data_IF_965404947788
#
_entry.id   IF_965404947788
#
_cell.length_a   1.000
_cell.length_b   1.000
_cell.length_c   1.000
_cell.angle_alpha   90.00
_cell.angle_beta   90.00
_cell.angle_gamma   90.00
#
_symmetry.space_group_name_H-M   'P 1'
#
loop_
_entity.id
_entity.type
_entity.pdbx_description
1 polymer ?
#
# COMPACT_ATOMS: atom_id res chain seq x y z
N UNK A 1 37.44 -9.69 -0.93
CA UNK A 1 37.54 -11.19 -0.51
C UNK A 1 37.04 -12.17 -1.62
N UNK A 2 38.01 -12.91 -2.01
CA UNK A 2 37.44 -13.83 -3.18
C UNK A 2 36.15 -14.83 -2.95
N UNK A 3 35.22 -15.09 -3.60
CA UNK A 3 34.08 -15.59 -3.54
C UNK A 3 34.46 -17.19 -3.29
N UNK A 4 33.82 -17.62 -2.45
CA UNK A 4 33.74 -19.01 -1.79
C UNK A 4 33.09 -19.61 -2.82
N UNK A 5 33.36 -20.74 -3.44
CA UNK A 5 32.95 -21.52 -4.91
C UNK A 5 31.66 -22.01 -4.64
N UNK A 6 30.58 -21.53 -4.99
CA UNK A 6 29.14 -21.90 -5.34
C UNK A 6 29.16 -23.53 -5.33
N UNK A 7 27.92 -23.92 -4.37
CA UNK A 7 27.59 -25.22 -4.63
C UNK A 7 27.28 -25.62 -5.92
N UNK A 8 27.69 -26.50 -6.77
CA UNK A 8 26.65 -26.91 -8.02
C UNK A 8 25.34 -26.57 -7.89
N UNK A 9 24.63 -25.63 -8.88
CA UNK A 9 23.57 -25.15 -8.15
C UNK A 9 22.43 -26.41 -9.20
N UNK A 10 21.25 -26.73 -8.89
CA UNK A 10 20.47 -27.70 -9.73
C UNK A 10 19.88 -26.89 -10.48
N UNK A 11 19.70 -27.37 -11.59
CA UNK A 11 19.74 -27.55 -12.93
C UNK A 11 17.98 -26.83 -12.86
N UNK A 12 17.42 -26.23 -13.00
CA UNK A 12 15.83 -25.12 -13.52
C UNK A 12 15.03 -25.73 -14.71
N UNK A 13 14.08 -26.34 -14.37
CA UNK A 13 13.24 -26.38 -15.71
C UNK A 13 12.16 -25.54 -15.90
N UNK A 14 12.05 -24.16 -16.85
CA UNK A 14 11.11 -23.08 -17.08
C UNK A 14 10.54 -23.83 -17.85
N UNK A 15 10.36 -25.13 -18.57
CA UNK A 15 9.18 -25.40 -19.10
C UNK A 15 7.49 -25.49 -18.12
N UNK A 16 6.49 -24.62 -18.36
CA UNK A 16 5.01 -24.38 -18.00
C UNK A 16 4.43 -26.08 -17.78
N UNK A 17 3.93 -25.87 -16.90
CA UNK A 17 2.92 -27.15 -16.28
C UNK A 17 2.82 -27.39 -14.65
N UNK A 18 1.59 -28.14 -14.07
CA UNK A 18 1.61 -28.46 -12.51
C UNK A 18 3.08 -29.05 -12.13
N UNK A 19 4.05 -28.35 -11.68
CA UNK A 19 5.32 -28.94 -11.09
C UNK A 19 5.01 -28.84 -9.39
N UNK A 20 6.25 -29.64 -9.02
CA UNK A 20 6.43 -29.34 -7.53
C UNK A 20 7.06 -28.23 -7.37
N UNK A 21 7.28 -27.66 -6.16
CA UNK A 21 8.15 -26.62 -5.73
C UNK A 21 9.95 -27.06 -6.44
N UNK A 22 10.22 -26.91 -7.32
CA UNK A 22 12.09 -26.39 -7.93
C UNK A 22 12.44 -25.67 -6.56
N UNK A 23 11.86 -25.61 -5.52
CA UNK A 23 13.13 -24.94 -4.39
C UNK A 23 14.42 -25.88 -3.88
N UNK A 24 15.44 -25.28 -4.07
CA UNK A 24 16.83 -25.79 -3.13
C UNK A 24 17.30 -24.76 -2.33
N UNK A 25 17.52 -25.11 -1.05
CA UNK A 25 17.83 -24.23 0.04
C UNK A 25 19.43 -23.59 -1.08
N UNK A 26 20.60 -24.20 -1.25
CA UNK A 26 21.07 -23.79 -2.03
C UNK A 26 21.01 -22.32 -3.54
N UNK A 27 19.80 -22.45 -4.02
CA UNK A 27 19.39 -21.57 -4.86
C UNK A 27 18.96 -20.28 -4.03
N UNK A 28 18.35 -20.68 -3.05
CA UNK A 28 17.93 -19.53 -2.12
C UNK A 28 19.70 -18.60 -1.79
N UNK A 29 20.46 -19.11 -1.19
CA UNK A 29 21.62 -18.75 -1.08
C UNK A 29 22.47 -18.12 -1.87
N UNK A 30 22.29 -18.81 -2.98
CA UNK A 30 23.04 -17.71 -4.24
C UNK A 30 22.25 -16.38 -5.05
N UNK A 31 20.84 -16.93 -4.72
CA UNK A 31 19.57 -15.61 -5.16
C UNK A 31 20.18 -14.25 -4.16
N UNK A 32 20.21 -14.82 -2.47
CA UNK A 32 20.74 -13.66 -1.47
C UNK A 32 22.21 -13.18 -2.07
N UNK A 33 23.35 -13.89 -2.44
CA UNK A 33 24.31 -13.67 -2.50
C UNK A 33 24.46 -12.70 -3.60
N UNK A 34 24.25 -13.08 -4.68
CA UNK A 34 23.63 -12.05 -6.02
C UNK A 34 22.96 -11.14 -5.50
N UNK A 35 22.21 -10.54 -4.23
CA UNK A 35 21.64 -9.26 -4.21
C UNK A 35 22.48 -8.95 -3.28
N UNK A 36 23.25 -9.21 -2.54
CA UNK A 36 24.73 -8.45 -1.89
C UNK A 36 25.42 -8.33 -2.56
N UNK A 37 25.65 -9.02 -3.91
CA UNK A 37 26.90 -8.78 -4.81
C UNK A 37 26.23 -7.23 -5.57
N UNK A 38 24.98 -6.99 -4.94
CA UNK A 38 24.89 -5.62 -5.99
C UNK A 38 23.17 -5.96 -6.81
N UNK A 39 23.08 -6.74 -7.86
CA UNK A 39 22.28 -7.15 -8.38
C UNK A 39 20.90 -7.26 -7.79
N UNK A 40 20.38 -6.68 -9.13
CA UNK A 40 18.93 -6.40 -8.84
C UNK A 40 17.96 -8.03 -8.95
N UNK A 41 17.20 -8.24 -8.25
CA UNK A 41 15.93 -9.69 -8.50
C UNK A 41 15.66 -9.54 -10.10
N UNK A 42 15.13 -8.86 -10.51
CA UNK A 42 15.09 -8.61 -12.21
C UNK A 42 16.54 -9.50 -13.04
N UNK A 43 18.05 -8.82 -12.32
CA UNK A 43 18.95 -8.97 -13.33
C UNK A 43 19.10 -10.60 -12.90
N UNK A 44 18.78 -11.06 -11.62
CA UNK A 44 19.47 -12.01 -11.06
C UNK A 44 17.89 -12.99 -11.72
N UNK A 45 16.67 -12.66 -11.94
CA UNK A 45 16.00 -13.58 -12.78
C UNK A 45 15.90 -13.63 -14.60
N UNK A 46 16.88 -12.50 -14.80
CA UNK A 46 17.29 -12.89 -16.12
C UNK A 46 18.31 -13.85 -16.82
N UNK A 47 19.08 -14.49 -15.63
CA UNK A 47 19.92 -15.84 -15.74
C UNK A 47 19.21 -17.11 -16.03
N UNK A 48 19.57 -17.53 -16.91
CA UNK A 48 18.36 -18.91 -17.61
C UNK A 48 19.21 -19.72 -16.66
N UNK A 49 20.12 -19.86 -15.44
CA UNK A 49 20.01 -20.49 -14.58
C UNK A 49 19.38 -20.22 -12.89
N UNK A 50 18.71 -19.37 -13.01
CA UNK A 50 17.80 -18.62 -12.21
C UNK A 50 16.48 -18.58 -11.95
N UNK A 51 15.43 -18.74 -10.96
CA UNK A 51 14.18 -19.20 -10.70
C UNK A 51 13.69 -17.60 -12.15
N UNK A 52 12.50 -17.50 -12.12
CA UNK A 52 11.53 -16.02 -12.58
C UNK A 52 11.18 -15.86 -11.23
N UNK A 53 11.34 -14.16 -11.72
CA UNK A 53 10.74 -12.88 -10.79
C UNK A 53 9.60 -13.42 -10.04
N UNK A 54 8.92 -14.22 -10.20
CA UNK A 54 7.73 -14.26 -9.77
C UNK A 54 7.64 -15.93 -8.37
N UNK A 55 8.76 -16.57 -9.04
CA UNK A 55 8.85 -18.06 -8.28
C UNK A 55 9.74 -17.22 -7.40
N UNK A 56 10.39 -16.28 -7.05
CA UNK A 56 11.69 -16.08 -6.27
C UNK A 56 10.89 -15.59 -5.19
N UNK A 57 9.51 -14.76 -5.59
CA UNK A 57 8.67 -13.69 -4.61
C UNK A 57 7.59 -15.10 -4.25
N UNK A 58 7.49 -16.03 -4.73
CA UNK A 58 6.66 -17.28 -4.09
C UNK A 58 7.49 -17.93 -3.69
N UNK A 59 8.58 -18.67 -3.23
CA UNK A 59 9.30 -18.97 -2.43
C UNK A 59 9.82 -18.32 -1.30
N UNK A 60 10.02 -17.23 -0.97
CA UNK A 60 10.18 -16.13 -0.42
C UNK A 60 8.89 -16.18 0.70
N UNK A 61 7.42 -16.48 0.09
CA UNK A 61 6.33 -16.67 1.38
C UNK A 61 6.41 -17.98 2.19
N UNK A 62 6.75 -19.28 0.69
CA UNK A 62 6.35 -20.26 1.09
C UNK A 62 7.50 -21.40 2.07
N UNK A 63 8.73 -20.77 2.46
CA UNK A 63 9.70 -21.00 2.61
C UNK A 63 10.75 -19.55 3.99
N UNK A 64 10.22 -19.89 5.17
CA UNK A 64 10.87 -19.10 6.31
C UNK A 64 11.75 -18.90 6.45
N UNK A 65 12.80 -20.17 6.10
CA UNK A 65 14.30 -19.78 6.33
C UNK A 65 15.03 -18.82 4.86
N UNK A 66 14.82 -18.97 3.46
CA UNK A 66 14.56 -18.19 2.88
C UNK A 66 14.38 -16.96 2.77
N UNK A 67 13.15 -16.58 3.50
CA UNK A 67 12.63 -15.43 3.75
C UNK A 67 13.55 -14.51 4.76
N UNK A 68 14.07 -15.61 5.99
CA UNK A 68 15.20 -14.95 6.99
C UNK A 68 16.64 -14.45 5.97
N UNK A 69 17.38 -15.28 5.40
CA UNK A 69 18.18 -14.88 4.94
C UNK A 69 17.69 -13.61 3.49
N UNK A 70 16.97 -13.81 2.63
CA UNK A 70 16.30 -12.59 1.88
C UNK A 70 16.18 -10.97 2.40
N UNK A 71 15.40 -11.42 3.68
CA UNK A 71 15.38 -9.77 4.64
C UNK A 71 16.38 -9.38 5.19
N UNK A 72 17.08 -10.37 5.94
CA UNK A 72 18.80 -9.82 6.35
C UNK A 72 19.66 -9.42 4.83
N UNK A 73 19.88 -9.59 3.36
CA UNK A 73 20.04 -9.19 2.62
C UNK A 73 19.81 -7.71 2.65
N UNK A 74 18.13 -7.28 2.42
CA UNK A 74 17.76 -6.44 2.27
C UNK A 74 18.24 -5.39 3.52
N UNK A 75 18.03 -6.01 4.42
CA UNK A 75 18.47 -4.81 5.71
C UNK A 75 20.15 -4.65 5.64
N UNK A 76 20.97 -5.38 5.12
CA UNK A 76 22.18 -4.96 5.55
C UNK A 76 22.53 -4.25 3.84
N UNK A 77 21.84 -4.36 2.41
CA UNK A 77 21.83 -3.65 1.37
C UNK A 77 20.93 -1.66 2.18
N UNK A 78 19.86 -2.14 2.85
CA UNK A 78 19.05 -0.84 3.17
C UNK A 78 20.78 0.17 3.95
N UNK A 79 21.09 -0.52 4.94
CA UNK A 79 21.93 -0.17 6.12
C UNK A 79 23.15 0.59 5.04
N UNK A 80 23.69 -0.25 4.16
CA UNK A 80 24.58 0.37 2.96
C UNK A 80 24.14 1.93 2.66
N UNK A 81 22.92 1.87 1.92
CA UNK A 81 22.23 3.42 1.63
C UNK A 81 22.16 4.39 2.59
N UNK A 82 22.00 3.69 3.58
CA UNK A 82 21.50 4.64 4.91
C UNK A 82 23.14 5.77 5.14
N UNK A 83 24.35 4.54 5.05
CA UNK A 83 25.45 4.97 5.10
C UNK A 83 26.32 5.83 3.90
N UNK A 84 25.75 5.69 2.74
CA UNK A 84 26.09 6.34 2.04
C UNK A 84 25.26 7.17 1.37
N UNK A 85 23.99 7.08 1.91
CA UNK A 85 23.39 8.39 1.93
C UNK A 85 24.00 9.79 2.80
N UNK A 86 25.03 9.09 4.14
CA UNK A 86 24.69 10.24 5.03
C UNK A 86 25.93 10.99 4.88
N UNK A 87 27.09 9.68 4.03
CA UNK A 87 28.43 10.32 3.89
C UNK A 87 28.10 11.52 1.97
N UNK A 88 27.02 11.37 1.44
CA UNK A 88 26.56 12.11 0.27
C UNK A 88 26.04 13.43 1.27
N UNK A 89 25.68 13.50 2.37
CA UNK A 89 25.30 14.46 2.86
C UNK A 89 26.07 15.35 3.27
N UNK A 90 26.89 14.84 4.20
CA UNK A 90 28.24 15.37 4.57
C UNK A 90 28.71 15.76 3.68
N UNK A 91 29.27 14.99 2.63
CA UNK A 91 30.49 16.03 1.06
C UNK A 91 29.32 17.48 1.02
N UNK A 92 28.13 17.02 0.39
CA UNK A 92 27.42 18.16 -0.12
C UNK A 92 27.14 19.23 0.98
N UNK A 93 26.83 19.48 2.05
CA UNK A 93 26.96 20.16 3.22
C UNK A 93 28.53 20.38 2.89
N UNK A 94 29.64 19.99 2.85
CA UNK A 94 31.01 20.37 3.26
C UNK A 94 31.12 21.39 1.29
N UNK A 95 30.55 20.90 0.46
CA UNK A 95 30.53 21.66 -1.00
C UNK A 95 29.89 23.19 -0.44
N UNK A 96 28.88 22.94 0.12
CA UNK A 96 28.03 24.11 0.23
C UNK A 96 28.75 25.29 1.04
N UNK A 97 29.54 25.08 2.25
CA UNK A 97 30.12 25.33 2.70
C UNK A 97 31.21 26.25 2.04
N UNK A 98 31.92 25.50 1.46
CA UNK A 98 32.93 26.20 0.76
C UNK A 98 32.25 26.89 -0.33
N UNK A 99 31.23 26.87 -1.22
CA UNK A 99 30.32 27.37 -2.15
C UNK A 99 30.58 29.21 -1.71
N UNK A 100 29.87 28.68 0.45
CA UNK A 100 29.52 30.04 0.84
C UNK A 100 30.81 30.76 0.94
N UNK A 101 31.63 29.93 1.49
CA UNK A 101 33.48 30.70 1.88
C UNK A 101 34.22 31.39 0.56
N UNK A 102 33.59 30.94 -0.67
CA UNK A 102 33.78 31.58 -1.82
C UNK A 102 32.94 32.88 -2.06
N UNK A 103 31.63 33.00 -1.64
CA UNK A 103 31.17 34.09 -1.76
C UNK A 103 30.02 33.73 -2.82
N UNK A 104 30.24 32.31 -3.14
CA UNK A 104 29.12 32.36 -4.73
C UNK A 104 28.16 31.97 -3.91
N UNK A 105 27.56 31.42 -2.75
CA UNK A 105 26.20 31.20 -2.33
C UNK A 105 25.98 32.04 -0.69
N UNK A 106 24.82 32.88 -0.72
CA UNK A 106 24.82 33.17 0.82
C UNK A 106 24.31 32.44 1.47
N UNK A 107 24.28 32.84 2.74
CA UNK A 107 24.27 31.72 3.95
C UNK A 107 22.76 32.33 4.58
N UNK A 108 21.88 31.74 4.30
CA UNK A 108 20.35 31.62 4.44
C UNK A 108 20.12 31.14 6.06
N UNK A 109 19.80 32.59 7.04
CA UNK A 109 19.45 32.43 8.15
C UNK A 109 18.36 30.97 8.44
N UNK A 110 18.95 30.22 9.65
CA UNK A 110 18.03 29.22 9.95
C UNK A 110 16.88 29.84 10.22
N UNK A 111 15.46 28.90 9.91
CA UNK A 111 14.18 29.81 9.83
C UNK A 111 14.20 30.55 8.76
N UNK A 112 14.73 31.10 7.61
CA UNK A 112 14.59 31.62 6.75
C UNK A 112 13.54 31.31 5.78
N UNK A 113 12.77 30.09 6.45
CA UNK A 113 11.75 29.75 5.14
C UNK A 113 10.33 30.21 5.59
N UNK A 114 9.46 30.66 4.94
CA UNK A 114 8.57 31.00 4.86
C UNK A 114 7.66 30.38 6.47
N UNK A 115 7.54 30.47 7.44
CA UNK A 115 6.79 30.10 8.53
C UNK A 115 5.54 29.32 7.73
N UNK A 116 5.14 28.27 8.58
CA UNK A 116 4.16 27.42 8.22
C UNK A 116 2.20 28.19 8.28
N UNK A 117 1.69 28.27 7.86
CA UNK A 117 0.80 28.82 8.00
C UNK A 117 -0.58 28.19 8.82
N UNK A 118 0.49 26.76 9.29
CA UNK A 118 -0.77 26.05 9.66
C UNK A 118 -1.11 26.96 10.91
N UNK A 119 -2.68 26.79 10.80
CA UNK A 119 -3.44 27.30 12.43
C UNK A 119 -4.54 26.18 12.13
N UNK A 120 -4.74 25.76 13.61
CA UNK A 120 -5.51 25.19 14.13
C UNK A 120 -7.68 25.30 13.56
N UNK A 121 -7.87 27.00 13.62
CA UNK A 121 -8.62 26.97 12.55
C UNK A 121 -8.84 26.74 11.57
N UNK A 122 -7.67 27.04 10.28
CA UNK A 122 -7.37 26.28 8.61
C UNK A 122 -7.52 24.94 8.84
N UNK A 123 -6.90 24.10 9.62
CA UNK A 123 -6.88 22.85 9.75
C UNK A 123 -8.68 22.41 9.65
N UNK A 124 -9.18 22.99 11.06
CA UNK A 124 -10.73 22.42 11.03
C UNK A 124 -11.72 23.09 9.99
N UNK A 125 -11.23 24.06 9.36
CA UNK A 125 -12.15 24.74 7.96
C UNK A 125 -12.08 23.91 7.13
N UNK A 126 -10.71 23.01 7.09
CA UNK A 126 -10.66 22.10 5.56
C UNK A 126 -11.21 20.57 6.30
N UNK A 127 -10.96 20.55 7.53
CA UNK A 127 -11.76 19.07 7.71
C UNK A 127 -13.33 19.07 7.60
N UNK A 128 -14.06 19.84 8.45
CA UNK A 128 -15.24 20.42 8.21
C UNK A 128 -16.28 20.26 6.77
N UNK A 129 -15.29 20.99 5.87
CA UNK A 129 -15.89 20.90 4.12
C UNK A 129 -15.73 19.50 3.87
N UNK A 130 -14.27 18.73 4.11
CA UNK A 130 -14.12 17.52 3.52
C UNK A 130 -15.14 16.58 4.27
N UNK A 131 -15.79 16.56 5.62
CA UNK A 131 -16.49 16.09 6.21
C UNK A 131 -18.13 16.21 5.29
N UNK A 132 -18.71 17.29 4.92
CA UNK A 132 -19.69 17.68 4.44
C UNK A 132 -19.76 17.57 2.69
N UNK A 133 -19.00 16.39 2.40
CA UNK A 133 -18.66 15.86 1.15
C UNK A 133 -17.35 16.71 0.36
N UNK A 134 -17.08 17.23 0.64
CA UNK A 134 -16.21 18.35 -0.91
C UNK A 134 -14.99 17.44 -0.82
N UNK A 135 -14.49 17.74 -2.48
CA UNK A 135 -13.19 17.29 -2.68
C UNK A 135 -12.27 18.10 -2.04
N UNK A 136 -10.74 17.17 -1.92
CA UNK A 136 -9.84 18.28 -0.96
C UNK A 136 -9.38 19.35 -2.15
N UNK A 137 -9.04 19.24 -3.62
CA UNK A 137 -8.76 19.91 -4.70
C UNK A 137 -9.98 21.58 -4.78
N UNK A 138 -11.03 20.57 -4.30
CA UNK A 138 -12.41 22.05 -4.24
C UNK A 138 -12.19 22.90 -3.38
N UNK A 139 -12.07 22.34 -1.94
CA UNK A 139 -11.48 23.38 -0.80
C UNK A 139 -10.20 24.12 -1.24
N UNK A 140 -9.31 23.24 -1.37
CA UNK A 140 -8.10 24.18 -1.86
C UNK A 140 -8.10 25.03 -2.69
N UNK A 141 -9.18 25.56 -4.08
CA UNK A 141 -9.35 26.07 -4.82
C UNK A 141 -10.04 27.04 -4.52
N UNK A 142 -10.16 27.09 -3.15
CA UNK A 142 -10.80 28.60 -2.31
C UNK A 142 -9.95 29.46 -1.87
N UNK A 143 -9.79 30.88 -1.94
CA UNK A 143 -8.88 32.00 -2.01
C UNK A 143 -8.73 31.98 -0.35
N UNK A 144 -9.85 31.63 0.62
CA UNK A 144 -9.72 31.65 2.00
C UNK A 144 -8.96 30.30 2.60
N UNK A 145 -8.56 28.89 1.51
CA UNK A 145 -8.34 27.85 2.09
C UNK A 145 -6.10 27.88 1.48
N UNK A 146 -6.39 27.06 2.64
CA UNK A 146 -4.54 26.28 2.41
C UNK A 146 -4.59 25.79 1.35
N UNK A 147 -3.55 26.28 0.29
CA UNK A 147 -3.08 25.46 -0.77
C UNK A 147 -2.71 23.57 -0.62
N UNK A 148 -3.55 22.70 -1.78
CA UNK A 148 -2.72 21.69 -1.65
C UNK A 148 -1.76 20.85 -1.04
N UNK A 149 -0.61 21.91 -1.34
CA UNK A 149 0.81 21.48 -0.73
C UNK A 149 1.09 21.94 0.85
N UNK A 150 0.41 23.15 1.16
CA UNK A 150 0.39 23.20 2.41
C UNK A 150 -0.16 22.14 3.54
N UNK A 151 -1.79 21.66 3.09
CA UNK A 151 -2.25 20.22 3.29
C UNK A 151 -1.52 19.15 3.88
N UNK A 152 -0.85 18.82 2.27
CA UNK A 152 0.17 17.57 2.70
C UNK A 152 1.16 17.50 3.42
N UNK A 153 1.97 19.01 3.61
CA UNK A 153 2.92 19.20 4.12
C UNK A 153 2.56 19.36 6.15
N UNK A 154 1.24 19.87 6.46
CA UNK A 154 0.49 19.44 7.62
C UNK A 154 0.05 18.34 7.89
N UNK A 155 -0.50 17.08 7.13
CA UNK A 155 -0.49 15.98 7.38
C UNK A 155 1.04 15.45 7.94
N UNK A 156 2.04 15.56 7.27
CA UNK A 156 3.40 15.13 7.55
C UNK A 156 3.85 15.51 8.74
N UNK A 157 3.48 16.46 9.48
CA UNK A 157 4.42 17.38 10.71
C UNK A 157 3.28 17.76 11.95
N UNK A 158 2.25 17.33 11.63
CA UNK A 158 1.56 17.74 12.88
C UNK A 158 0.06 16.59 12.81
N UNK A 159 0.99 15.30 13.54
CA UNK A 159 -0.15 14.06 13.97
C UNK A 159 -1.40 14.47 14.42
N UNK A 160 -1.53 15.59 14.71
CA UNK A 160 -3.16 16.17 15.51
C UNK A 160 -4.35 16.61 14.23
N UNK A 161 -3.43 17.21 13.56
CA UNK A 161 -4.21 17.34 12.17
C UNK A 161 -4.35 16.20 11.83
N UNK A 162 -3.43 15.10 10.94
CA UNK A 162 -3.69 13.75 10.41
C UNK A 162 -4.80 12.94 11.35
N UNK A 163 -4.70 12.66 12.44
CA UNK A 163 -6.31 12.49 13.00
C UNK A 163 -7.66 12.96 12.80
N UNK A 164 -7.62 14.46 13.00
CA UNK A 164 -8.69 15.05 12.72
C UNK A 164 -8.88 15.14 11.20
N UNK A 165 -8.21 14.98 10.65
CA UNK A 165 -7.98 14.73 8.68
C UNK A 165 -8.65 13.13 8.60
N UNK A 166 -8.25 12.17 9.20
CA UNK A 166 -8.84 10.68 8.80
C UNK A 166 -10.19 10.62 9.51
N UNK A 167 -10.84 10.86 10.47
CA UNK A 167 -11.73 11.60 10.90
C UNK A 167 -12.67 11.82 9.90
N UNK A 168 -12.22 13.09 9.33
CA UNK A 168 -13.15 14.11 8.55
C UNK A 168 -13.59 12.96 7.28
N UNK A 169 -12.57 11.92 6.70
CA UNK A 169 -12.59 11.19 5.77
C UNK A 169 -13.14 10.60 5.88
N UNK A 170 -13.65 9.51 7.25
CA UNK A 170 -14.41 8.82 7.57
C UNK A 170 -16.04 9.11 7.29
N UNK A 171 -16.10 10.41 7.99
CA UNK A 171 -17.68 11.30 7.64
C UNK A 171 -17.61 11.78 6.07
N UNK A 172 -16.65 11.99 5.29
CA UNK A 172 -16.85 12.38 4.06
C UNK A 172 -17.52 10.74 3.03
N UNK A 173 -16.89 9.40 3.74
CA UNK A 173 -16.94 8.83 3.31
C UNK A 173 -19.17 7.97 3.38
N UNK A 174 -19.74 8.72 4.72
CA UNK A 174 -20.52 7.97 5.07
C UNK A 174 -21.83 9.20 4.60
N UNK A 175 -21.20 10.58 4.38
CA UNK A 175 -21.74 11.49 3.35
C UNK A 175 -22.25 10.89 1.70
N UNK A 176 -20.81 10.58 1.26
CA UNK A 176 -21.16 10.03 0.18
C UNK A 176 -22.08 8.92 -0.01
N UNK A 177 -22.30 7.81 0.99
CA UNK A 177 -23.41 7.28 0.85
C UNK A 177 -24.69 7.62 0.88
N UNK A 178 -25.06 8.45 1.98
CA UNK A 178 -26.09 8.72 2.32
C UNK A 178 -26.72 9.32 1.21
N UNK A 179 -25.62 10.23 0.28
CA UNK A 179 -25.72 11.12 -0.98
C UNK A 179 -26.62 9.78 -2.30
N UNK A 180 -25.82 8.99 -2.31
CA UNK A 180 -26.11 8.11 -2.99
C UNK A 180 -27.53 7.20 -3.02
N UNK A 181 -28.22 7.22 -1.73
CA UNK A 181 -29.21 6.44 -1.21
C UNK A 181 -30.38 7.23 -1.45
N UNK A 182 -30.13 8.72 -1.01
CA UNK A 182 -31.02 9.88 -1.76
C UNK A 182 -31.42 9.74 -2.83
N UNK A 183 -29.92 10.04 -3.81
CA UNK A 183 -30.50 10.58 -5.36
C UNK A 183 -31.18 9.01 -5.91
N UNK A 184 -30.77 7.83 -5.39
CA UNK A 184 -31.76 6.77 -5.54
C UNK A 184 -32.98 6.61 -5.33
N UNK A 185 -33.37 7.10 -4.07
CA UNK A 185 -34.47 7.18 -3.22
C UNK A 185 -35.57 8.31 -4.08
N UNK A 186 -35.52 9.55 -4.23
CA UNK A 186 -35.48 10.50 -5.06
C UNK A 186 -36.06 10.69 -6.01
N UNK A 187 -35.31 9.62 -6.87
CA UNK A 187 -35.08 10.48 -8.46
C UNK A 187 -36.88 9.77 -9.17
N UNK A 188 -37.39 10.74 -9.86
CA UNK A 188 -38.55 10.52 -10.59
C UNK A 188 -37.84 9.82 -11.83
N UNK A 189 -38.90 8.56 -12.53
CA UNK A 189 -38.72 7.86 -13.68
C UNK A 189 -38.49 8.62 -14.93
N UNK A 190 -38.72 9.82 -15.13
CA UNK A 190 -38.21 10.53 -16.45
C UNK A 190 -36.79 10.78 -16.32
N UNK A 191 -35.77 11.11 -15.09
CA UNK A 191 -34.80 11.44 -14.68
C UNK A 191 -33.79 10.03 -13.70
N UNK A 192 -34.40 9.21 -14.72
CA UNK A 192 -33.53 7.47 -14.37
C UNK A 192 -32.08 8.06 -14.65
N UNK A 193 -32.12 8.46 -16.00
CA UNK A 193 -30.39 8.22 -16.39
C UNK A 193 -29.55 9.26 -15.80
N UNK A 194 -30.04 10.48 -15.68
CA UNK A 194 -29.15 11.56 -15.04
C UNK A 194 -29.27 11.23 -13.17
N UNK A 195 -29.85 10.60 -12.34
CA UNK A 195 -29.53 9.79 -11.54
C UNK A 195 -28.82 8.70 -11.45
N UNK A 196 -28.67 7.81 -12.35
CA UNK A 196 -27.68 6.59 -12.60
C UNK A 196 -26.22 7.54 -12.82
N UNK A 197 -25.98 8.54 -13.78
CA UNK A 197 -24.97 8.62 -14.24
C UNK A 197 -24.43 9.69 -12.95
N UNK A 198 -25.15 10.20 -11.68
CA UNK A 198 -24.66 11.13 -10.58
C UNK A 198 -24.41 9.98 -9.66
N UNK A 199 -25.09 8.73 -9.57
CA UNK A 199 -24.37 7.88 -8.31
C UNK A 199 -23.40 7.12 -9.05
N UNK A 200 -23.11 6.57 -10.26
CA UNK A 200 -22.32 6.47 -11.10
C UNK A 200 -20.37 7.46 -10.37
N UNK A 201 -20.70 8.75 -10.47
CA UNK A 201 -20.05 9.67 -10.11
C UNK A 201 -19.91 9.48 -8.33
N UNK A 202 -20.38 9.43 -7.63
CA UNK A 202 -20.37 9.38 -6.21
C UNK A 202 -20.03 7.66 -5.99
N UNK A 203 -19.98 6.54 -6.91
CA UNK A 203 -19.33 5.65 -6.28
C UNK A 203 -17.87 5.55 -6.50
N UNK A 204 -17.43 6.36 -7.89
CA UNK A 204 -16.38 6.35 -8.03
C UNK A 204 -15.43 6.89 -7.26
N UNK A 205 -15.94 8.29 -6.77
CA UNK A 205 -15.72 8.96 -5.54
C UNK A 205 -15.44 8.29 -4.42
N UNK A 206 -16.50 7.91 -3.84
CA UNK A 206 -16.21 6.49 -2.83
C UNK A 206 -15.26 5.49 -3.08
N UNK A 207 -14.93 4.61 -3.89
CA UNK A 207 -14.03 3.85 -4.03
C UNK A 207 -12.31 4.68 -4.43
N UNK A 208 -12.57 5.66 -4.71
CA UNK A 208 -11.05 6.43 -4.58
C UNK A 208 -10.75 6.49 -3.22
N UNK A 209 -11.80 6.95 -2.16
CA UNK A 209 -11.67 7.19 -0.66
C UNK A 209 -11.27 5.59 0.03
N UNK A 210 -12.06 4.93 -0.70
CA UNK A 210 -11.86 3.33 -0.09
C UNK A 210 -10.30 2.64 -0.40
N UNK A 211 -9.29 2.23 0.26
CA UNK A 211 -8.28 1.72 -0.33
C UNK A 211 -8.75 0.64 -0.55
N UNK A 212 -7.67 0.21 -1.81
CA UNK A 212 -8.14 -1.33 -3.20
C UNK A 212 -8.21 -2.50 -1.82
N UNK A 213 -7.85 -2.51 -0.34
CA UNK A 213 -8.40 -3.80 0.17
C UNK A 213 -8.95 -4.21 0.70
N UNK A 214 -10.58 -3.01 0.39
CA UNK A 214 -12.22 -3.46 1.01
C UNK A 214 -12.67 -3.18 0.20
N UNK A 215 -11.92 -3.90 -1.11
CA UNK A 215 -12.99 -3.65 -2.39
C UNK A 215 -13.44 -5.21 -2.23
N UNK A 216 -14.74 -5.77 -2.15
CA UNK A 216 -14.89 -7.16 -2.82
C UNK A 216 -14.00 -7.97 -3.78
N UNK A 217 -13.25 -8.85 -3.29
CA UNK A 217 -12.03 -9.61 -4.19
C UNK A 217 -10.68 -8.76 -3.98
N UNK A 218 -10.62 -8.18 -3.23
CA UNK A 218 -8.65 -7.72 -3.44
C UNK A 218 -8.45 -7.85 -1.31
N UNK A 219 -7.53 -8.40 -1.22
CA UNK A 219 -6.43 -9.37 -0.22
C UNK A 219 -7.51 -9.66 0.91
N UNK A 220 -7.53 -11.11 1.42
CA UNK A 220 -7.92 -11.70 2.27
C UNK A 220 -7.67 -11.20 3.88
N UNK A 221 -8.58 -10.60 4.78
CA UNK A 221 -8.50 -10.45 6.30
C UNK A 221 -6.98 -10.70 6.43
N UNK A 222 -7.08 -9.63 7.74
CA UNK A 222 -6.20 -9.61 8.52
C UNK A 222 -5.84 -11.07 9.18
N UNK A 223 -5.29 -11.81 9.31
CA UNK A 223 -5.39 -13.17 10.66
C UNK A 223 -5.90 -12.32 12.11
N UNK A 224 -6.99 -12.64 12.19
CA UNK A 224 -7.58 -12.29 13.99
C UNK A 224 -6.75 -12.57 14.79
N UNK A 225 -5.59 -12.11 15.19
CA UNK A 225 -4.94 -12.51 16.71
C UNK A 225 -6.06 -13.27 17.36
N UNK A 226 -6.01 -14.63 17.83
CA UNK A 226 -6.11 -15.64 18.82
C UNK A 226 -6.08 -15.13 19.92
N UNK A 227 -7.16 -14.42 20.28
CA UNK A 227 -6.78 -14.54 21.71
C UNK A 227 -6.98 -15.89 22.38
N UNK A 228 -5.87 -16.09 23.08
CA UNK A 228 -5.90 -17.07 23.75
C UNK A 228 -6.42 -17.22 25.30
N UNK A 229 -7.38 -17.14 25.50
CA UNK A 229 -8.23 -18.12 26.71
C UNK A 229 -9.88 -18.23 25.93
N UNK A 230 -9.64 -20.20 26.18
CA UNK A 230 -10.61 -20.87 26.41
C UNK A 230 -10.09 -22.58 25.68
N UNK A 231 -9.48 -23.02 26.76
CA UNK A 231 -9.15 -24.47 27.10
C UNK A 231 -10.22 -25.37 27.67
N UNK A 232 -10.93 -25.70 26.30
CA UNK A 232 -11.73 -27.36 26.56
C UNK A 232 -12.98 -27.92 25.71
N UNK A 233 -13.31 -28.94 25.59
CA UNK A 233 -12.27 -30.18 25.72
C UNK A 233 -12.25 -31.01 24.09
N UNK A 234 -11.44 -31.78 24.30
CA UNK A 234 -11.10 -32.61 22.93
C UNK A 234 -12.58 -33.92 23.10
N UNK A 235 -12.62 -35.00 21.36
CA UNK A 235 -13.70 -35.37 21.68
C UNK A 235 -14.80 -34.83 21.14
N UNK A 236 -15.29 -35.44 19.52
CA UNK A 236 -15.13 -36.35 18.77
C UNK A 236 -15.93 -36.40 17.97
N UNK A 237 -15.76 -37.21 16.99
CA UNK A 237 -16.74 -37.27 15.46
C UNK A 237 -18.05 -37.71 16.07
N UNK A 238 -18.84 -36.85 14.64
CA UNK A 238 -20.48 -37.66 13.99
C UNK A 238 -20.84 -36.55 12.82
N UNK A 239 -21.09 -37.54 11.80
CA UNK A 239 -20.84 -36.66 10.05
C UNK A 239 -21.97 -36.39 10.14
N UNK A 240 -21.86 -35.63 8.75
CA UNK A 240 -23.55 -35.01 8.12
C UNK A 240 -23.07 -34.68 6.75
N UNK A 241 -23.10 -35.41 5.76
CA UNK A 241 -23.35 -35.11 4.68
C UNK A 241 -24.20 -34.47 4.12
N UNK A 242 -24.71 -32.90 4.11
CA UNK A 242 -25.61 -32.73 3.06
C UNK A 242 -25.45 -31.95 1.65
N UNK A 243 -26.12 -32.74 0.55
CA UNK A 243 -25.83 -32.53 -0.91
C UNK A 243 -26.11 -30.78 -1.15
N UNK A 244 -25.29 -31.06 -2.39
CA UNK A 244 -25.50 -29.14 -3.09
C UNK A 244 -27.22 -30.03 -3.97
N UNK A 245 -28.08 -29.11 -3.81
CA UNK A 245 -29.50 -29.24 -4.78
C UNK A 245 -29.45 -27.72 -5.54
N UNK A 246 -29.79 -27.81 -6.92
CA UNK A 246 -29.90 -26.32 -7.08
C UNK A 246 -30.66 -25.22 -7.41
N UNK A 247 -30.86 -24.40 -7.42
CA UNK A 247 -32.52 -23.71 -7.15
C UNK A 247 -32.66 -23.33 -8.41
N UNK A 248 -34.02 -23.55 -8.68
CA UNK A 248 -34.84 -22.82 -10.02
C UNK A 248 -34.64 -21.91 -10.97
N UNK A 249 -35.00 -22.86 -12.05
CA UNK A 249 -35.50 -22.00 -13.48
C UNK A 249 -37.16 -22.37 -13.03
N UNK A 250 -38.15 -21.67 -13.52
CA UNK A 250 -39.45 -21.86 -13.85
C UNK A 250 -40.56 -21.67 -13.46
N UNK A 251 -41.03 -20.85 -13.12
CA UNK A 251 -42.95 -20.15 -12.50
C UNK A 251 -43.30 -20.18 -14.12
N UNK A 252 -44.01 -20.60 -14.86
CA UNK A 252 -44.75 -21.14 -15.71
C UNK A 252 -45.63 -21.80 -16.22
N UNK A 253 -46.80 -22.11 -16.19
CA UNK A 253 -47.72 -21.63 -16.28
C UNK A 253 -49.50 -23.28 -15.42
N UNK A 254 -50.22 -22.29 -15.64
CA UNK A 254 -51.68 -23.61 -15.85
C UNK A 254 -51.87 -24.61 -15.11
N UNK A 255 -53.75 -23.97 -14.76
CA UNK A 255 -54.62 -24.48 -14.77
C UNK A 255 -54.93 -25.02 -12.91
#
# INVERSE_FOLDING_TARGET
MARPPSPPLPVIDHKGGAKASQYHPNLGWEICQRMCDGLTIREIAADPAMPSYATIFHWRKMHPEFAAMYDACRDKLAWKRQMEAASLARATAARRDQDVARGLRRRRPAGSGRKSTFTMEAALAVCVRLAAGQALSAICARPDMPSLKAVYTWLKRFPVFEAMYLAAREEQRMWLELKIEHVAGSCHWTQVGAAMAQVAQLQERLGRLTPKHYRPGGRTAPVALRDEDEAGPLFGDHGGRVARGPWLHGLLDED
#
